data_IF_598312996776
#
_entry.id   IF_598312996776
#
_cell.length_a   1.000
_cell.length_b   1.000
_cell.length_c   1.000
_cell.angle_alpha   90.00
_cell.angle_beta   90.00
_cell.angle_gamma   90.00
#
_symmetry.space_group_name_H-M   'P 1'
#
loop_
_entity.id
_entity.type
_entity.pdbx_description
1 polymer ?
#
# COMPACT_ATOMS: atom_id res chain seq x y z
N UNK A 1 -7.14 9.34 4.90
CA UNK A 1 -6.81 7.55 5.32
C UNK A 1 -6.40 7.77 6.53
N UNK A 2 -6.75 6.87 7.39
CA UNK A 2 -5.90 7.03 8.76
C UNK A 2 -4.70 5.86 8.62
N UNK A 3 -4.63 5.33 7.80
CA UNK A 3 -2.95 5.00 7.64
C UNK A 3 -2.99 3.52 7.87
N UNK A 4 -4.62 2.71 8.14
CA UNK A 4 -4.72 1.39 8.70
C UNK A 4 -4.51 0.22 7.17
N UNK A 5 -3.47 -0.57 7.55
CA UNK A 5 -2.84 -1.16 6.76
C UNK A 5 -4.08 -2.05 5.33
N UNK A 6 -4.94 -2.43 5.55
CA UNK A 6 -6.16 -2.53 4.47
C UNK A 6 -6.80 -1.65 3.45
N UNK A 7 -7.06 -0.50 3.95
CA UNK A 7 -6.93 0.78 3.34
C UNK A 7 -5.95 1.28 1.85
N UNK A 8 -4.67 1.18 3.00
CA UNK A 8 -3.11 1.03 2.60
C UNK A 8 -3.56 0.64 1.15
N UNK A 9 -3.44 -1.11 1.30
CA UNK A 9 -3.69 -1.87 0.29
C UNK A 9 -4.23 -1.42 -0.68
N UNK A 10 -5.40 -1.02 -0.71
CA UNK A 10 -6.80 -0.65 -1.44
C UNK A 10 -6.43 0.51 -2.30
N UNK A 11 -5.95 1.47 -1.35
CA UNK A 11 -5.17 2.89 -2.39
C UNK A 11 -3.93 2.32 -3.42
N UNK A 12 -3.40 1.50 -2.95
CA UNK A 12 -1.99 0.90 -3.62
C UNK A 12 -2.55 -0.05 -5.12
N UNK A 13 -3.26 -0.86 -4.61
CA UNK A 13 -3.79 -1.41 -6.16
C UNK A 13 -4.89 -0.76 -6.87
N UNK A 14 -5.42 0.17 -5.81
CA UNK A 14 -6.70 1.11 -7.07
C UNK A 14 -5.58 2.59 -7.56
N UNK A 15 -4.39 2.75 -7.44
CA UNK A 15 -3.22 3.54 -8.32
C UNK A 15 -3.79 4.75 -7.36
N UNK A 16 -4.21 5.49 -6.36
CA UNK A 16 -4.88 6.05 -5.44
C UNK A 16 -3.70 7.06 -4.66
N UNK A 17 -3.25 8.06 -4.76
CA UNK A 17 -2.28 8.65 -3.56
C UNK A 17 -3.25 9.75 -2.30
N UNK A 18 -2.96 9.36 -1.30
CA UNK A 18 -3.81 9.20 -0.03
C UNK A 18 -3.20 11.12 0.75
N UNK A 19 -4.49 11.05 1.49
CA UNK A 19 -3.60 12.09 2.37
C UNK A 19 -3.69 11.14 3.75
N UNK A 20 -2.91 11.29 4.42
CA UNK A 20 -2.60 10.33 5.52
C UNK A 20 -2.71 10.99 6.93
N UNK A 21 -3.49 10.52 7.91
CA UNK A 21 -3.91 11.19 9.42
C UNK A 21 -4.19 10.15 10.36
N UNK A 22 -2.78 9.85 10.65
CA UNK A 22 -2.58 8.34 11.64
C UNK A 22 -3.16 9.18 13.02
N UNK A 23 -3.44 7.73 13.81
CA UNK A 23 -4.29 7.81 15.37
C UNK A 23 -3.28 7.17 15.86
N UNK A 24 -3.27 5.81 15.88
CA UNK A 24 -3.02 4.51 16.87
C UNK A 24 -2.14 3.68 16.10
N UNK A 25 -1.72 2.28 16.71
CA UNK A 25 -1.09 1.69 16.33
C UNK A 25 0.09 1.52 15.83
N UNK A 26 -0.02 0.95 14.11
CA UNK A 26 0.88 0.74 13.30
C UNK A 26 0.86 2.35 12.65
N UNK A 27 -0.34 3.00 12.52
CA UNK A 27 -0.89 3.74 11.30
C UNK A 27 0.45 4.80 11.18
N UNK A 28 1.20 5.18 12.66
CA UNK A 28 2.47 6.53 11.96
C UNK A 28 3.22 5.39 11.33
N UNK A 29 3.95 4.27 11.46
CA UNK A 29 5.01 4.00 10.32
C UNK A 29 4.19 3.44 9.05
N UNK A 30 2.91 3.55 9.01
CA UNK A 30 2.29 3.01 7.61
C UNK A 30 2.35 4.11 6.84
N UNK A 31 1.72 5.43 7.63
CA UNK A 31 1.82 7.19 7.07
C UNK A 31 3.20 7.34 7.07
N UNK A 32 4.48 6.99 7.33
CA UNK A 32 6.08 7.16 7.30
C UNK A 32 6.05 6.80 5.83
N UNK A 33 6.29 5.65 5.70
CA UNK A 33 6.09 4.80 4.43
C UNK A 33 5.54 5.27 2.90
N UNK A 34 4.40 5.90 3.33
CA UNK A 34 3.04 6.37 2.64
C UNK A 34 3.92 7.10 1.62
N UNK A 35 4.15 8.16 2.94
CA UNK A 35 4.84 9.87 2.48
C UNK A 35 6.43 9.85 1.90
N UNK A 36 7.02 9.06 2.67
CA UNK A 36 8.50 9.19 2.49
C UNK A 36 9.39 7.55 1.53
N UNK A 37 9.08 6.99 1.56
CA UNK A 37 9.24 5.57 0.76
C UNK A 37 8.99 5.36 -0.56
N UNK A 38 7.23 4.96 -0.08
CA UNK A 38 6.25 5.09 -1.53
C UNK A 38 6.37 6.23 -2.52
N UNK A 39 6.24 7.62 -1.99
CA UNK A 39 5.66 9.09 -2.64
C UNK A 39 4.39 9.10 -2.89
N UNK A 40 3.45 8.44 -2.15
CA UNK A 40 2.00 8.21 -2.94
C UNK A 40 1.27 8.80 -1.36
N UNK A 41 1.55 9.61 -0.52
CA UNK A 41 0.77 10.14 0.32
C UNK A 41 1.53 11.80 0.87
N UNK A 42 0.37 12.15 1.01
CA UNK A 42 0.93 13.44 2.14
C UNK A 42 0.27 13.18 3.63
N UNK A 43 1.14 14.19 4.55
CA UNK A 43 0.55 13.66 6.05
C UNK A 43 -0.44 14.86 6.26
N UNK A 44 -0.99 14.91 7.38
CA UNK A 44 -1.48 16.11 7.44
C UNK A 44 -1.09 16.31 8.76
N UNK A 45 -0.24 17.37 9.53
CA UNK A 45 0.58 18.09 10.19
C UNK A 45 -0.09 19.25 11.23
N UNK A 46 -1.01 19.76 10.56
CA UNK A 46 -1.60 20.92 11.17
C UNK A 46 -3.51 20.82 10.43
N UNK A 47 -3.94 20.74 11.36
CA UNK A 47 -6.08 20.30 11.69
C UNK A 47 -6.23 21.94 11.31
N UNK A 48 -5.89 22.87 11.31
CA UNK A 48 -6.71 24.07 10.76
C UNK A 48 -7.13 23.71 9.34
N UNK A 49 -8.05 24.51 9.21
CA UNK A 49 -8.81 24.12 8.05
C UNK A 49 -8.30 24.94 6.89
N UNK A 50 -7.62 25.92 6.54
CA UNK A 50 -6.38 26.15 5.76
C UNK A 50 -5.68 25.01 5.07
N UNK A 51 -4.76 24.62 6.23
CA UNK A 51 -3.76 23.58 5.86
C UNK A 51 -4.36 22.28 5.39
N UNK A 52 -5.83 21.96 6.23
CA UNK A 52 -6.40 21.06 5.59
C UNK A 52 -6.31 21.19 3.58
N UNK A 53 -7.39 22.32 3.58
CA UNK A 53 -7.71 22.98 2.23
C UNK A 53 -6.67 22.63 1.07
N UNK A 54 -5.07 23.10 1.70
CA UNK A 54 -4.21 23.28 0.90
C UNK A 54 -4.13 22.14 0.16
N UNK A 55 -3.57 21.26 1.64
CA UNK A 55 -3.14 19.54 1.08
C UNK A 55 -4.13 19.16 -0.20
N UNK A 56 -5.09 19.02 0.24
CA UNK A 56 -6.47 18.64 -0.32
C UNK A 56 -6.42 19.16 -2.07
N UNK A 57 -6.33 20.40 -1.91
CA UNK A 57 -5.96 21.64 -3.30
C UNK A 57 -4.73 20.74 -4.04
N UNK A 58 -3.49 20.53 -3.54
CA UNK A 58 -2.37 20.24 -3.71
C UNK A 58 -2.42 18.27 -4.28
N UNK A 59 -3.21 17.96 -3.75
CA UNK A 59 -2.86 16.49 -3.96
C UNK A 59 -3.74 16.23 -4.87
N UNK A 60 -5.29 17.07 -5.50
CA UNK A 60 -6.01 17.08 -6.14
C UNK A 60 -5.33 17.32 -7.48
N UNK A 61 -4.84 18.48 -7.66
CA UNK A 61 -4.38 19.75 -9.00
C UNK A 61 -3.43 19.54 -9.19
N UNK A 62 -2.42 19.78 -7.81
CA UNK A 62 -1.12 20.49 -7.78
C UNK A 62 0.02 19.69 -8.05
N UNK A 63 1.01 19.75 -8.40
CA UNK A 63 1.99 19.33 -9.16
C UNK A 63 2.78 18.06 -8.60
N UNK A 64 2.82 18.64 -6.85
CA UNK A 64 2.73 16.82 -6.18
C UNK A 64 1.96 16.11 -6.29
N UNK A 65 0.30 16.67 -6.32
CA UNK A 65 -0.44 15.47 -6.70
C UNK A 65 0.16 14.25 -7.79
N UNK A 66 -0.08 15.16 -8.77
CA UNK A 66 0.25 14.60 -9.86
C UNK A 66 1.43 13.47 -9.59
N UNK A 67 2.71 13.82 -9.41
CA UNK A 67 3.96 13.01 -9.37
C UNK A 67 3.82 12.03 -8.04
N UNK A 68 2.52 11.87 -7.05
CA UNK A 68 2.35 10.43 -6.24
C UNK A 68 1.29 10.13 -7.06
N UNK A 69 0.81 10.53 -7.75
CA UNK A 69 -0.47 9.86 -8.82
C UNK A 69 0.15 8.51 -9.75
N UNK A 70 1.00 9.47 -10.37
CA UNK A 70 2.12 8.45 -10.94
C UNK A 70 2.83 7.56 -10.42
N UNK A 71 3.41 8.07 -9.68
CA UNK A 71 3.84 6.85 -8.06
C UNK A 71 2.79 5.79 -7.90
N UNK A 72 1.78 6.47 -7.83
CA UNK A 72 0.77 5.04 -7.32
C UNK A 72 -0.07 4.22 -8.55
N UNK A 73 0.05 5.06 -9.49
CA UNK A 73 0.08 3.80 -10.66
C UNK A 73 0.87 2.61 -11.14
N UNK A 74 2.34 3.04 -10.91
CA UNK A 74 3.06 2.10 -10.61
C UNK A 74 3.13 1.44 -9.65
N UNK A 75 2.82 1.52 -8.36
CA UNK A 75 2.62 1.03 -7.49
C UNK A 75 1.89 -0.37 -8.01
N UNK A 76 0.47 0.29 -7.92
CA UNK A 76 -0.27 -0.40 -8.88
C UNK A 76 -0.26 -1.62 -9.94
N UNK A 77 0.86 -1.68 -10.63
CA UNK A 77 1.10 -2.11 -11.46
C UNK A 77 2.10 -3.48 -11.07
N UNK A 78 3.14 -3.06 -10.22
CA UNK A 78 3.51 -3.83 -9.55
C UNK A 78 2.94 -4.65 -8.25
N UNK A 79 2.15 -3.84 -7.70
CA UNK A 79 0.84 -5.10 -6.78
C UNK A 79 0.18 -6.06 -7.56
N UNK A 80 -0.13 -5.76 -8.59
CA UNK A 80 -0.29 -6.68 -9.86
C UNK A 80 0.27 -7.76 -10.32
N UNK A 81 1.35 -7.54 -10.56
CA UNK A 81 2.21 -8.29 -11.19
C UNK A 81 2.54 -9.20 -10.29
N UNK A 82 3.12 -8.83 -9.28
CA UNK A 82 3.12 -10.10 -7.82
C UNK A 82 2.49 -10.80 -7.80
N UNK A 83 0.87 -10.25 -8.11
CA UNK A 83 -0.13 -11.22 -7.42
C UNK A 83 -0.56 -12.42 -7.84
N UNK A 84 -1.12 -11.78 -9.55
CA UNK A 84 -2.00 -12.16 -10.54
C UNK A 84 -1.03 -12.61 -11.44
N UNK A 85 0.22 -12.87 -11.73
CA UNK A 85 1.34 -13.49 -13.03
C UNK A 85 1.94 -14.84 -12.10
N UNK A 86 1.71 -15.88 -12.74
CA UNK A 86 2.11 -16.90 -12.31
C UNK A 86 3.60 -17.35 -12.02
N UNK A 87 3.84 -16.56 -12.31
CA UNK A 87 5.80 -15.81 -12.13
C UNK A 87 6.17 -14.75 -10.96
N UNK A 88 4.71 -14.36 -10.70
CA UNK A 88 4.61 -13.17 -9.40
C UNK A 88 5.16 -13.94 -7.90
N UNK A 89 5.75 -13.22 -7.37
CA UNK A 89 6.52 -13.63 -6.09
C UNK A 89 5.17 -13.94 -5.08
N UNK A 90 4.25 -13.01 -4.90
CA UNK A 90 3.00 -13.13 -3.83
C UNK A 90 2.40 -14.17 -4.37
N UNK A 91 1.86 -14.71 -5.47
CA UNK A 91 1.10 -15.54 -6.24
C UNK A 91 2.40 -17.19 -5.99
N UNK A 92 3.68 -16.99 -6.13
CA UNK A 92 4.71 -18.10 -5.24
C UNK A 92 5.02 -18.24 -4.47
N UNK A 93 4.58 -17.58 -3.09
CA UNK A 93 4.67 -17.38 -2.24
C UNK A 93 3.62 -18.04 -1.40
N UNK A 94 2.12 -17.91 -1.93
CA UNK A 94 1.00 -18.63 -1.08
C UNK A 94 1.01 -20.07 -1.61
N UNK A 95 1.72 -19.82 -3.01
CA UNK A 95 1.46 -21.73 -3.26
C UNK A 95 2.32 -22.31 -2.67
N UNK A 96 3.72 -21.66 -2.37
CA UNK A 96 4.81 -22.14 -1.56
C UNK A 96 3.83 -22.78 -0.25
N UNK A 97 3.43 -21.34 0.86
CA UNK A 97 2.76 -22.12 2.40
C UNK A 97 1.88 -22.90 2.04
N UNK A 98 1.07 -22.64 0.70
CA UNK A 98 -0.17 -23.87 0.30
C UNK A 98 0.51 -25.67 0.31
N UNK A 99 1.52 -25.56 -0.24
CA UNK A 99 2.28 -26.63 -0.32
C UNK A 99 2.86 -26.88 0.79
N UNK A 100 3.66 -26.09 1.44
CA UNK A 100 4.40 -26.49 3.10
C UNK A 100 3.77 -26.74 3.70
N UNK A 101 2.10 -26.30 4.25
CA UNK A 101 1.32 -26.35 5.10
C UNK A 101 0.24 -27.54 5.14
N UNK A 102 -0.41 -27.57 3.49
CA UNK A 102 -1.43 -28.69 3.22
C UNK A 102 -0.89 -30.05 2.95
N UNK A 103 0.27 -29.59 1.71
CA UNK A 103 0.83 -30.86 1.05
C UNK A 103 1.79 -31.37 1.75
N UNK A 104 2.59 -30.87 2.55
CA UNK A 104 3.92 -31.44 3.39
C UNK A 104 3.59 -32.48 4.44
N UNK A 105 2.55 -32.40 5.17
CA UNK A 105 2.21 -33.45 6.07
C UNK A 105 1.79 -34.71 5.36
N UNK A 106 1.57 -35.01 3.84
CA UNK A 106 1.62 -36.38 2.99
C UNK A 106 3.13 -37.20 2.74
N UNK A 107 3.69 -36.07 3.16
CA UNK A 107 4.96 -36.58 2.83
C UNK A 107 5.82 -37.30 3.97
N UNK A 108 5.14 -37.22 5.30
CA UNK A 108 5.42 -38.16 6.12
C UNK A 108 4.71 -39.35 6.85
N UNK A 109 4.73 -40.10 5.10
CA UNK A 109 4.12 -41.35 5.36
C UNK A 109 5.74 -42.25 5.21
N UNK A 110 5.83 -42.98 6.69
CA UNK A 110 6.82 -43.93 7.20
C UNK A 110 7.39 -44.65 6.29
N UNK A 111 9.13 -44.50 6.37
CA UNK A 111 9.93 -45.24 6.47
C UNK A 111 11.45 -44.73 7.36
#
# INVERSE_FOLDING_TARGET
THCGWNSTLESVCGGVPMICWPFFAEQQTNCRFSCKEWGIGLEIEDVKRDKIESLVRELMDGEKGKEMKDKALQWKELAKSAASSPDGSSFVNLNKMVSDVLLGKSIKNYC
#
